data_IF_200964573288
#
_entry.id   IF_200964573288
#
_cell.length_a   1.000
_cell.length_b   1.000
_cell.length_c   1.000
_cell.angle_alpha   90.00
_cell.angle_beta   90.00
_cell.angle_gamma   90.00
#
_symmetry.space_group_name_H-M   'P 1'
#
loop_
_entity.id
_entity.type
_entity.pdbx_description
1 polymer ?
#
# COMPACT_ATOMS: atom_id res chain seq x y z
N UNK A 1 13.34 8.57 -2.07
CA UNK A 1 13.55 7.32 -0.78
C UNK A 1 12.42 7.89 0.14
N UNK A 2 11.47 8.47 -0.13
CA UNK A 2 10.30 9.51 1.34
C UNK A 2 9.22 8.46 1.43
N UNK A 3 9.17 7.34 0.56
CA UNK A 3 8.75 6.28 1.03
C UNK A 3 9.14 4.85 2.10
N UNK A 4 10.52 5.01 2.28
CA UNK A 4 11.00 3.76 3.66
C UNK A 4 11.12 4.46 4.21
N UNK A 5 10.62 3.72 5.93
CA UNK A 5 9.90 3.93 6.64
C UNK A 5 11.31 3.21 7.62
N UNK A 6 11.81 2.13 7.45
CA UNK A 6 13.16 1.82 8.20
C UNK A 6 13.52 0.13 7.71
N UNK A 7 14.91 -0.02 8.01
CA UNK A 7 15.40 -1.17 7.43
C UNK A 7 16.43 -1.83 8.54
N UNK A 8 16.62 -2.85 8.63
CA UNK A 8 16.70 -3.99 9.73
C UNK A 8 17.95 -5.09 9.04
N UNK A 9 19.00 -5.33 10.20
CA UNK A 9 19.05 -6.80 9.85
C UNK A 9 18.70 -7.71 11.11
N UNK A 10 17.39 -8.78 10.78
CA UNK A 10 17.11 -8.95 11.85
C UNK A 10 17.55 -10.51 12.34
N UNK A 11 18.05 -11.07 11.07
CA UNK A 11 19.03 -12.51 10.84
C UNK A 11 20.08 -12.34 10.66
N UNK A 12 20.88 -13.42 11.71
CA UNK A 12 22.24 -14.14 10.31
C UNK A 12 22.40 -15.34 10.57
N UNK A 13 22.46 -16.12 9.32
CA UNK A 13 22.69 -17.22 9.09
C UNK A 13 24.18 -17.83 8.65
N UNK A 14 24.99 -18.70 9.11
CA UNK A 14 26.06 -19.32 8.37
C UNK A 14 25.64 -20.53 7.65
N UNK A 15 26.22 -20.72 6.52
CA UNK A 15 25.57 -21.58 5.54
C UNK A 15 27.24 -22.17 5.01
N UNK A 16 27.05 -23.37 4.98
CA UNK A 16 27.69 -23.97 4.04
C UNK A 16 27.56 -23.99 2.31
N UNK A 17 28.70 -23.94 1.87
CA UNK A 17 29.06 -23.97 0.06
C UNK A 17 28.74 -25.56 -0.24
N UNK A 18 27.58 -25.76 -0.78
CA UNK A 18 27.74 -27.00 -1.58
C UNK A 18 29.05 -27.45 -2.65
N UNK A 19 29.85 -28.39 -2.07
CA UNK A 19 31.21 -28.51 -3.07
C UNK A 19 32.09 -29.20 -1.90
N UNK A 20 33.24 -29.40 -3.16
CA UNK A 20 34.55 -30.23 -2.20
C UNK A 20 35.21 -29.52 -1.13
N UNK A 21 35.31 -28.43 -1.26
CA UNK A 21 36.09 -27.00 -0.56
C UNK A 21 34.62 -26.35 0.58
N UNK A 22 34.89 -27.04 1.67
CA UNK A 22 34.15 -26.64 2.83
C UNK A 22 34.62 -25.28 3.04
N UNK A 23 34.09 -24.29 2.74
CA UNK A 23 33.75 -22.98 2.79
C UNK A 23 32.36 -22.50 3.39
N UNK A 24 32.52 -21.62 4.84
CA UNK A 24 31.13 -21.37 5.36
C UNK A 24 31.05 -20.03 4.53
N UNK A 25 30.02 -19.08 4.50
CA UNK A 25 29.46 -17.83 3.96
C UNK A 25 28.25 -17.09 5.43
N UNK A 26 28.47 -16.62 6.10
CA UNK A 26 27.38 -15.98 6.33
C UNK A 26 26.67 -14.76 5.63
N UNK A 27 25.14 -15.06 5.41
CA UNK A 27 24.26 -13.99 4.84
C UNK A 27 23.03 -13.66 6.24
N UNK A 28 23.18 -12.03 5.61
CA UNK A 28 22.58 -11.37 6.41
C UNK A 28 20.61 -10.99 5.78
N UNK A 29 19.88 -11.05 7.01
CA UNK A 29 18.37 -11.46 6.45
C UNK A 29 18.20 -9.66 6.87
N UNK A 30 17.45 -8.76 5.99
CA UNK A 30 17.20 -7.74 5.88
C UNK A 30 15.86 -7.52 5.92
N UNK A 31 15.26 -6.25 6.94
CA UNK A 31 13.86 -6.32 7.32
C UNK A 31 13.82 -5.19 6.33
N UNK A 32 12.84 -4.65 5.49
CA UNK A 32 12.46 -3.89 5.01
C UNK A 32 11.08 -3.16 4.91
N UNK A 33 10.99 -1.56 5.53
CA UNK A 33 9.79 -1.82 5.76
C UNK A 33 9.57 -0.27 4.98
N UNK A 34 8.71 -0.39 3.81
CA UNK A 34 8.27 1.36 3.37
C UNK A 34 7.15 1.63 3.89
N UNK A 35 6.12 1.00 3.91
CA UNK A 35 5.02 2.15 4.55
C UNK A 35 4.70 1.08 6.15
N UNK A 36 4.05 1.92 6.77
CA UNK A 36 3.15 0.52 7.80
C UNK A 36 2.30 -0.36 7.35
N UNK A 37 2.02 -0.76 6.03
CA UNK A 37 1.18 -1.81 5.16
C UNK A 37 1.91 -2.62 5.09
N UNK A 38 3.54 -2.19 4.70
CA UNK A 38 4.49 -3.16 3.43
C UNK A 38 5.38 -4.26 4.52
N UNK A 39 6.39 -4.35 4.63
CA UNK A 39 7.35 -4.97 4.57
C UNK A 39 7.51 -6.45 4.16
N UNK A 40 9.01 -6.27 3.71
CA UNK A 40 9.71 -7.77 2.99
C UNK A 40 11.05 -8.32 3.60
N UNK A 41 11.24 -9.23 3.23
CA UNK A 41 12.71 -9.74 3.89
C UNK A 41 13.18 -10.27 2.76
N UNK A 42 14.57 -9.72 2.46
CA UNK A 42 15.82 -10.23 1.59
C UNK A 42 17.11 -10.80 2.18
N UNK A 43 17.60 -11.87 1.58
CA UNK A 43 18.93 -11.97 1.88
C UNK A 43 20.42 -11.45 1.10
N UNK A 44 21.26 -11.21 1.94
CA UNK A 44 22.26 -10.69 1.13
C UNK A 44 23.27 -11.19 1.92
N UNK A 45 24.60 -11.45 1.07
CA UNK A 45 25.88 -11.63 1.80
C UNK A 45 26.93 -10.62 1.84
N UNK A 46 27.68 -10.59 2.89
CA UNK A 46 28.72 -9.40 3.06
C UNK A 46 29.15 -9.09 1.45
N UNK A 47 29.56 -9.61 0.81
CA UNK A 47 30.89 -9.41 -0.48
C UNK A 47 29.21 -8.55 -1.46
N UNK A 48 28.06 -8.73 -1.46
CA UNK A 48 27.51 -8.04 -2.16
C UNK A 48 26.91 -6.66 -1.17
N UNK A 49 26.86 -6.35 -0.10
CA UNK A 49 26.91 -5.18 0.32
C UNK A 49 28.23 -4.35 -0.01
N UNK A 50 29.20 -5.37 -0.15
CA UNK A 50 31.19 -5.16 -0.26
C UNK A 50 30.80 -4.41 -1.56
N UNK A 51 30.35 -4.90 -2.70
CA UNK A 51 29.91 -4.30 -4.09
C UNK A 51 29.15 -3.22 -4.40
N UNK A 52 28.26 -3.00 -3.53
CA UNK A 52 26.88 -1.76 -3.11
C UNK A 52 28.21 -0.77 -2.72
N UNK A 53 29.11 -1.33 -1.51
CA UNK A 53 30.07 0.18 -1.57
C UNK A 53 30.94 0.46 -2.30
N UNK A 54 31.72 -0.18 -3.20
CA UNK A 54 32.08 -0.14 -3.66
C UNK A 54 32.02 0.92 -5.01
N UNK A 55 30.47 0.46 -5.50
CA UNK A 55 29.83 1.32 -6.28
C UNK A 55 29.66 2.52 -6.01
N UNK A 56 28.80 2.48 -4.62
CA UNK A 56 28.86 4.06 -3.76
C UNK A 56 30.08 4.80 -4.04
N UNK A 57 30.78 4.22 -3.55
CA UNK A 57 32.34 5.19 -3.63
C UNK A 57 32.78 5.71 -5.04
N UNK A 58 32.69 4.86 -5.93
CA UNK A 58 32.45 5.60 -7.08
C UNK A 58 31.67 6.40 -7.55
N UNK A 59 30.75 6.46 -7.53
CA UNK A 59 29.23 7.34 -7.58
C UNK A 59 29.43 8.90 -7.38
N UNK A 60 29.67 8.55 -5.76
CA UNK A 60 30.59 10.09 -4.95
C UNK A 60 31.40 10.44 -5.11
N UNK A 61 33.03 9.56 -5.13
CA UNK A 61 34.24 10.18 -5.83
C UNK A 61 34.38 11.19 -4.88
N UNK A 62 34.76 12.28 -5.13
CA UNK A 62 34.94 13.28 -3.80
C UNK A 62 33.66 13.38 -2.49
N UNK A 63 32.84 13.73 -3.10
CA UNK A 63 31.96 13.64 -2.00
C UNK A 63 31.42 12.79 -0.74
N UNK A 64 32.25 11.51 -1.19
CA UNK A 64 32.54 10.68 -0.21
C UNK A 64 32.16 10.80 1.17
N UNK A 65 31.14 10.73 2.05
CA UNK A 65 30.86 11.56 3.25
C UNK A 65 30.18 9.80 4.35
N UNK A 66 30.47 8.68 3.81
CA UNK A 66 29.56 7.56 4.98
C UNK A 66 30.78 7.27 5.36
N UNK A 67 30.48 6.71 6.80
CA UNK A 67 30.97 5.90 7.38
C UNK A 67 31.94 5.04 7.27
N UNK A 68 32.66 4.53 8.06
CA UNK A 68 33.78 3.46 7.25
C UNK A 68 32.96 2.00 7.32
N UNK A 69 33.06 1.51 6.19
CA UNK A 69 32.83 0.43 5.61
C UNK A 69 33.01 -0.98 6.48
N UNK A 70 32.42 -1.81 7.15
CA UNK A 70 33.33 -3.52 7.75
C UNK A 70 34.10 -3.66 6.65
N UNK A 71 35.29 -3.98 7.57
CA UNK A 71 36.65 -4.63 6.50
C UNK A 71 36.26 -6.37 6.49
N UNK A 72 36.91 -6.44 5.62
CA UNK A 72 36.78 -8.21 5.33
C UNK A 72 37.73 -9.17 5.76
N UNK A 73 37.37 -10.00 6.63
CA UNK A 73 37.99 -10.81 7.14
C UNK A 73 38.66 -12.02 6.58
N UNK A 74 39.82 -12.26 7.03
CA UNK A 74 40.39 -13.48 6.25
C UNK A 74 40.55 -14.76 6.81
N UNK A 75 39.69 -15.30 8.17
CA UNK A 75 40.03 -15.95 9.07
C UNK A 75 38.17 -16.24 9.06
N UNK A 76 37.81 -17.37 9.31
CA UNK A 76 36.32 -17.89 9.82
C UNK A 76 35.92 -17.05 10.88
N UNK A 77 35.00 -16.31 10.70
CA UNK A 77 34.09 -15.53 11.54
C UNK A 77 33.77 -16.12 13.08
N UNK A 78 33.85 -15.23 14.09
CA UNK A 78 33.39 -15.93 15.48
C UNK A 78 31.85 -15.38 15.43
N UNK A 79 31.21 -15.77 16.75
CA UNK A 79 29.82 -15.27 16.55
C UNK A 79 29.73 -13.38 16.75
N UNK A 80 30.72 -13.27 17.42
CA UNK A 80 30.86 -11.72 17.98
C UNK A 80 31.33 -10.67 17.08
N UNK A 81 31.65 -11.22 15.62
CA UNK A 81 32.05 -10.57 14.36
C UNK A 81 31.45 -10.62 14.02
N UNK A 82 30.66 -11.76 13.96
CA UNK A 82 29.07 -11.91 12.95
C UNK A 82 28.39 -10.28 13.18
N UNK A 83 28.19 -10.35 15.07
CA UNK A 83 27.29 -9.29 15.74
C UNK A 83 27.59 -7.92 15.28
N UNK A 84 28.91 -8.01 15.15
CA UNK A 84 30.18 -6.33 15.51
C UNK A 84 29.47 -6.22 13.57
N UNK A 85 30.24 -7.04 12.80
CA UNK A 85 29.66 -6.25 11.09
C UNK A 85 28.20 -6.40 11.28
N UNK A 86 27.08 -6.98 11.42
CA UNK A 86 25.58 -7.16 11.57
C UNK A 86 25.41 -5.65 11.85
N UNK A 87 25.96 -4.65 12.81
CA UNK A 87 25.81 -3.74 13.13
C UNK A 87 26.60 -2.71 12.48
N UNK A 88 27.50 -3.01 12.11
CA UNK A 88 28.05 -2.02 11.30
C UNK A 88 27.80 -1.91 9.65
N UNK A 89 27.08 -2.96 9.07
CA UNK A 89 26.44 -2.69 7.76
C UNK A 89 24.78 -2.17 7.78
N UNK A 90 24.08 -2.32 8.73
CA UNK A 90 23.14 -1.84 9.42
C UNK A 90 23.57 -0.43 9.18
N UNK A 91 23.77 0.06 10.29
CA UNK A 91 24.35 1.69 10.34
C UNK A 91 25.19 2.35 8.91
N UNK A 92 25.73 1.75 8.42
CA UNK A 92 26.21 2.05 7.32
C UNK A 92 25.26 2.60 5.81
N UNK A 93 24.60 1.06 5.78
CA UNK A 93 22.94 1.27 5.01
C UNK A 93 22.72 2.50 5.09
N UNK A 94 21.98 2.62 6.69
CA UNK A 94 21.14 3.45 7.45
C UNK A 94 21.52 4.60 6.79
N UNK A 95 22.84 5.35 7.42
CA UNK A 95 23.14 6.48 6.38
C UNK A 95 23.37 6.88 5.06
N UNK A 96 23.63 5.45 4.30
CA UNK A 96 23.54 5.36 2.86
C UNK A 96 22.50 5.89 2.53
N UNK A 97 21.25 5.51 2.63
CA UNK A 97 19.86 6.34 2.58
C UNK A 97 19.33 7.70 2.90
N UNK A 98 20.35 8.56 3.40
CA UNK A 98 19.93 10.24 3.66
C UNK A 98 20.89 10.48 2.30
N UNK A 99 21.30 9.47 1.61
CA UNK A 99 22.16 10.26 0.02
C UNK A 99 21.32 10.06 -1.21
N UNK A 100 20.60 10.99 -1.64
CA UNK A 100 19.91 11.04 -2.97
C UNK A 100 20.94 10.34 -4.29
N UNK A 101 21.92 11.03 -4.00
CA UNK A 101 22.95 10.94 -5.40
C UNK A 101 23.05 9.42 -6.10
N UNK A 102 22.56 8.60 -4.19
CA UNK A 102 22.74 6.91 -4.87
C UNK A 102 21.69 6.29 -4.70
N UNK A 103 20.32 7.00 -4.42
CA UNK A 103 19.45 6.58 -4.10
C UNK A 103 18.91 5.12 -5.15
N UNK A 104 19.38 5.06 -6.26
CA UNK A 104 19.18 3.72 -7.30
C UNK A 104 19.62 2.87 -7.25
N UNK A 105 20.77 3.27 -6.67
CA UNK A 105 21.71 1.72 -6.40
C UNK A 105 21.44 1.20 -5.31
N UNK A 106 20.70 2.03 -4.24
CA UNK A 106 20.06 1.67 -2.99
C UNK A 106 18.62 0.47 -3.32
N UNK A 107 17.94 1.19 -4.12
CA UNK A 107 16.73 0.53 -4.22
C UNK A 107 17.16 -0.39 -5.30
N UNK A 108 18.10 -0.89 -6.30
CA UNK A 108 18.46 -2.26 -6.72
C UNK A 108 19.15 -3.04 -5.46
N UNK A 109 19.84 -2.60 -4.88
CA UNK A 109 20.57 -3.37 -3.93
C UNK A 109 19.19 -4.05 -2.57
N UNK A 110 18.63 -2.95 -2.49
CA UNK A 110 17.16 -3.30 -1.75
C UNK A 110 16.26 -4.55 -2.40
N UNK A 111 16.52 -4.40 -3.77
CA UNK A 111 14.80 -5.06 -4.62
C UNK A 111 13.87 -3.95 -4.49
N UNK A 112 14.30 -2.93 -4.22
CA UNK A 112 13.14 -2.03 -4.59
C UNK A 112 12.72 -1.70 -6.13
N UNK A 113 11.71 -2.09 -6.65
CA UNK A 113 11.37 -2.09 -7.86
C UNK A 113 10.90 -0.19 -7.84
N UNK A 114 11.05 0.32 -9.19
CA UNK A 114 10.46 1.65 -9.25
C UNK A 114 8.95 1.49 -9.39
N UNK A 115 8.33 0.32 -10.13
CA UNK A 115 6.98 0.21 -9.72
C UNK A 115 6.43 -0.72 -8.97
N UNK A 116 6.73 -0.31 -7.28
CA UNK A 116 6.57 -0.85 -6.08
C UNK A 116 4.92 -0.94 -6.09
N UNK A 117 4.37 -0.03 -6.64
CA UNK A 117 2.64 0.07 -6.76
C UNK A 117 2.38 -1.24 -7.34
N UNK A 118 2.87 -1.88 -8.26
CA UNK A 118 2.43 -2.64 -9.65
C UNK A 118 2.76 -4.00 -8.41
N UNK A 119 3.53 -4.17 -7.78
CA UNK A 119 4.01 -5.48 -7.23
C UNK A 119 3.64 -6.22 -5.95
N UNK A 120 2.51 -4.82 -5.27
CA UNK A 120 1.95 -5.18 -3.86
C UNK A 120 1.10 -5.87 -4.40
N UNK A 121 0.21 -5.94 -5.69
CA UNK A 121 -1.10 -6.74 -5.96
C UNK A 121 -1.33 -8.09 -5.96
N UNK A 122 -0.36 -8.89 -6.45
CA UNK A 122 -0.56 -10.24 -7.19
C UNK A 122 -0.23 -11.13 -5.78
N UNK A 123 0.86 -11.13 -5.09
CA UNK A 123 1.45 -12.19 -4.32
C UNK A 123 1.20 -11.82 -2.76
N UNK A 124 0.17 -11.18 -2.02
CA UNK A 124 0.29 -10.63 -0.78
C UNK A 124 -1.18 -10.21 -0.24
N UNK A 125 -2.10 -10.27 -1.42
CA UNK A 125 -3.48 -10.36 -1.04
C UNK A 125 -4.25 -11.26 -0.34
N UNK A 126 -5.76 -11.46 0.26
CA UNK A 126 -5.73 -11.92 1.01
C UNK A 126 -7.06 -12.43 -0.24
N UNK A 127 -7.71 -13.27 0.12
CA UNK A 127 -8.81 -13.67 -0.85
C UNK A 127 -9.87 -12.39 -0.98
N UNK A 128 -10.35 -12.02 0.34
CA UNK A 128 -11.32 -10.80 0.27
C UNK A 128 -10.53 -9.45 -0.54
N UNK A 129 -9.45 -9.32 -0.15
CA UNK A 129 -8.49 -7.67 -1.04
C UNK A 129 -8.51 -8.39 -2.38
N UNK A 130 -8.41 -9.91 -2.69
CA UNK A 130 -8.28 -10.34 -3.99
C UNK A 130 -9.84 -10.01 -5.07
N UNK A 131 -10.51 -10.07 -3.90
CA UNK A 131 -12.27 -10.04 -4.93
C UNK A 131 -12.39 -8.68 -5.07
N UNK A 132 -11.97 -7.69 -4.13
CA UNK A 132 -12.15 -6.02 -4.11
C UNK A 132 -11.44 -5.81 -5.17
N UNK A 133 -10.19 -6.07 -5.11
CA UNK A 133 -9.26 -5.84 -6.45
C UNK A 133 -9.83 -6.39 -7.98
N UNK A 134 -10.38 -7.47 -8.50
CA UNK A 134 -11.15 -8.18 -9.40
C UNK A 134 -12.65 -7.38 -9.52
N UNK A 135 -13.01 -6.78 -8.66
CA UNK A 135 -14.58 -6.39 -8.66
C UNK A 135 -13.91 -4.77 -9.64
N UNK A 136 -12.70 -3.99 -8.78
CA UNK A 136 -12.34 -3.03 -9.08
C UNK A 136 -11.74 -2.71 -10.72
N UNK A 137 -10.75 -3.95 -11.03
CA UNK A 137 -10.92 -3.71 -12.49
C UNK A 137 -11.48 -4.10 -13.19
N UNK A 138 -12.62 -5.20 -13.08
CA UNK A 138 -14.10 -5.59 -14.13
C UNK A 138 -14.84 -5.05 -14.12
N UNK A 139 -15.05 -3.93 -12.91
CA UNK A 139 -16.53 -3.01 -13.31
C UNK A 139 -16.02 -1.61 -13.87
N UNK A 140 -14.49 -1.40 -14.52
CA UNK A 140 -14.17 -0.27 -14.75
C UNK A 140 -14.37 -0.42 -16.62
N UNK A 141 -13.50 -1.69 -17.01
CA UNK A 141 -13.45 -1.96 -17.93
C UNK A 141 -14.71 -2.51 -18.87
N UNK A 142 -16.22 -3.21 -17.77
CA UNK A 142 -16.94 -3.76 -18.93
C UNK A 142 -18.79 -2.97 -18.44
N UNK A 143 -18.88 -1.79 -19.36
CA UNK A 143 -19.90 -1.45 -19.14
C UNK A 143 -21.50 -1.70 -18.98
N UNK A 144 -21.32 -3.10 -19.64
CA UNK A 144 -22.26 -3.53 -20.22
C UNK A 144 -23.34 -4.89 -19.02
N UNK A 145 -21.91 -5.22 -18.19
CA UNK A 145 -22.06 -5.79 -17.23
C UNK A 145 -21.69 -5.33 -15.81
N UNK A 146 -22.09 -4.25 -15.81
CA UNK A 146 -21.66 -3.45 -14.22
C UNK A 146 -22.62 -3.40 -13.16
N UNK A 147 -23.57 -3.78 -13.67
CA UNK A 147 -25.37 -4.01 -12.83
C UNK A 147 -24.74 -5.54 -12.12
N UNK A 148 -24.89 -6.83 -12.83
CA UNK A 148 -24.19 -8.02 -12.66
C UNK A 148 -22.62 -7.85 -11.33
N UNK A 149 -22.15 -7.27 -11.82
CA UNK A 149 -20.72 -7.27 -11.03
C UNK A 149 -21.21 -6.34 -9.67
N UNK A 150 -22.02 -5.60 -9.70
CA UNK A 150 -22.08 -4.88 -8.43
C UNK A 150 -22.93 -6.00 -7.58
N UNK A 151 -23.94 -6.56 -8.35
CA UNK A 151 -24.99 -7.92 -7.40
C UNK A 151 -23.76 -9.14 -6.99
N UNK A 152 -22.84 -9.15 -7.70
CA UNK A 152 -21.92 -10.59 -7.07
C UNK A 152 -21.04 -10.16 -5.95
N UNK A 153 -20.86 -8.82 -6.57
CA UNK A 153 -19.74 -8.15 -5.52
C UNK A 153 -20.56 -7.77 -4.13
N UNK A 154 -21.33 -7.36 -3.92
CA UNK A 154 -22.89 -7.55 -2.62
C UNK A 154 -22.66 -8.45 -2.11
N UNK A 155 -23.40 -9.30 -3.11
CA UNK A 155 -23.76 -10.73 -2.19
C UNK A 155 -22.29 -11.60 -2.01
N UNK A 156 -21.75 -11.39 -2.38
CA UNK A 156 -20.18 -12.16 -2.10
C UNK A 156 -19.59 -11.47 -0.83
N UNK A 157 -19.06 -9.61 -0.57
CA UNK A 157 -18.78 -8.98 0.37
C UNK A 157 -19.18 -9.27 1.46
N UNK A 158 -20.59 -9.02 1.31
CA UNK A 158 -21.43 -8.93 2.68
C UNK A 158 -21.95 -10.38 3.06
N UNK A 159 -21.86 -11.37 2.39
CA UNK A 159 -22.02 -12.93 3.05
C UNK A 159 -21.22 -13.22 4.03
N UNK A 160 -20.30 -12.66 4.49
CA UNK A 160 -19.00 -13.15 5.36
C UNK A 160 -18.63 -12.19 6.15
N UNK A 161 -17.86 -12.15 7.18
CA UNK A 161 -17.30 -11.38 8.09
C UNK A 161 -15.58 -10.89 7.08
N UNK A 162 -15.39 -9.41 6.94
CA UNK A 162 -13.74 -9.56 5.68
C UNK A 162 -12.98 -9.40 7.15
N UNK A 163 -11.83 -9.13 6.56
CA UNK A 163 -10.26 -8.28 7.01
C UNK A 163 -10.10 -7.53 6.21
N UNK A 164 -9.61 -6.78 5.59
CA UNK A 164 -9.26 -6.13 4.66
C UNK A 164 -8.49 -4.47 5.55
N UNK A 165 -7.47 -4.29 4.59
CA UNK A 165 -6.72 -3.52 4.48
C UNK A 165 -6.81 -1.77 4.19
N UNK A 166 -6.99 -0.94 5.04
CA UNK A 166 -6.96 0.71 5.14
C UNK A 166 -6.88 0.39 3.13
N UNK A 167 -5.98 0.61 2.70
CA UNK A 167 -5.66 0.91 1.33
C UNK A 167 -6.46 0.17 0.45
N UNK A 168 -7.55 -0.90 0.68
CA UNK A 168 -8.00 -1.61 0.15
C UNK A 168 -9.16 -1.38 -0.03
N UNK A 169 -9.68 -0.96 1.26
CA UNK A 169 -10.78 0.21 1.20
C UNK A 169 -10.93 1.42 0.40
N UNK A 170 -9.88 2.17 0.59
CA UNK A 170 -9.33 3.02 -0.49
C UNK A 170 -9.46 3.16 -1.97
N UNK A 171 -8.82 1.36 -2.59
CA UNK A 171 -9.49 1.41 -3.82
C UNK A 171 -10.82 1.18 -3.95
N UNK A 172 -11.68 0.87 -3.07
CA UNK A 172 -12.86 0.40 -3.11
C UNK A 172 -13.50 1.13 -3.76
N UNK A 173 -13.18 2.08 -2.51
CA UNK A 173 -14.48 3.28 -2.61
C UNK A 173 -13.83 4.33 -3.74
N UNK A 174 -12.45 4.54 -4.14
CA UNK A 174 -12.30 5.01 -4.99
C UNK A 174 -12.61 4.34 -6.63
N UNK A 175 -13.10 3.47 -6.39
CA UNK A 175 -13.91 2.69 -7.50
C UNK A 175 -15.32 2.87 -7.28
N UNK A 176 -15.76 2.88 -6.15
CA UNK A 176 -17.49 3.01 -6.15
C UNK A 176 -17.94 4.77 -6.32
N UNK A 177 -17.34 5.55 -5.54
CA UNK A 177 -17.51 6.86 -5.69
C UNK A 177 -18.37 7.42 -6.90
N UNK A 178 -17.35 7.09 -7.94
CA UNK A 178 -17.84 7.68 -9.27
C UNK A 178 -18.89 7.04 -9.99
N UNK A 179 -19.42 5.68 -9.31
CA UNK A 179 -20.33 4.78 -9.99
C UNK A 179 -21.36 4.99 -9.38
N UNK A 180 -21.53 6.29 -8.49
CA UNK A 180 -22.63 6.52 -7.56
C UNK A 180 -23.33 7.36 -8.78
N UNK A 181 -23.00 8.15 -9.09
CA UNK A 181 -23.08 9.44 -10.22
C UNK A 181 -23.02 9.12 -12.09
N UNK A 182 -23.22 7.30 -11.73
CA UNK A 182 -23.91 6.67 -13.38
C UNK A 182 -25.09 6.55 -13.50
N UNK A 183 -25.58 7.10 -14.48
CA UNK A 183 -26.86 6.80 -14.93
C UNK A 183 -27.78 5.79 -14.70
N UNK A 184 -27.03 4.41 -14.48
CA UNK A 184 -27.88 2.84 -14.87
C UNK A 184 -27.37 2.61 -13.49
N UNK A 185 -26.58 2.90 -12.75
CA UNK A 185 -26.27 1.63 -11.59
C UNK A 185 -25.85 2.71 -10.38
N UNK A 186 -26.51 4.03 -10.64
CA UNK A 186 -26.01 4.87 -9.66
C UNK A 186 -27.09 4.40 -8.49
N UNK A 187 -28.04 4.53 -8.00
CA UNK A 187 -29.17 3.77 -7.02
C UNK A 187 -28.23 2.55 -6.20
N UNK A 188 -27.75 1.96 -7.38
CA UNK A 188 -27.31 0.25 -6.72
C UNK A 188 -25.71 0.59 -5.79
N UNK A 189 -25.42 1.24 -6.61
CA UNK A 189 -23.71 1.74 -6.02
C UNK A 189 -23.75 2.19 -4.67
N UNK A 190 -24.59 3.53 -4.74
CA UNK A 190 -25.10 3.93 -3.34
C UNK A 190 -25.46 3.23 -2.31
N UNK A 191 -26.08 2.21 -2.77
CA UNK A 191 -26.77 1.17 -1.47
C UNK A 191 -25.70 0.75 -1.51
N UNK A 192 -24.90 0.31 -1.96
CA UNK A 192 -23.65 -0.68 -1.75
C UNK A 192 -22.39 0.36 -0.57
N UNK A 193 -22.62 1.18 -1.36
CA UNK A 193 -21.77 2.66 -0.08
C UNK A 193 -22.16 2.88 1.03
N UNK A 194 -23.74 2.99 1.01
CA UNK A 194 -24.37 3.51 2.51
C UNK A 194 -24.16 1.46 3.49
N UNK A 195 -24.44 0.28 2.51
CA UNK A 195 -24.42 -0.87 3.64
C UNK A 195 -22.57 -0.61 3.97
N UNK A 196 -21.97 -0.62 3.00
CA UNK A 196 -19.97 -0.43 3.75
C UNK A 196 -20.03 0.50 5.26
N UNK A 197 -20.81 1.88 4.95
CA UNK A 197 -20.92 2.70 6.01
C UNK A 197 -21.91 2.81 7.20
N UNK A 198 -22.77 1.64 7.24
CA UNK A 198 -23.50 0.98 8.13
C UNK A 198 -23.13 -0.02 8.95
N UNK A 199 -23.07 0.14 10.17
CA UNK A 199 -22.63 -0.75 11.24
C UNK A 199 -23.66 -2.33 11.33
N UNK A 200 -24.68 -1.84 10.59
CA UNK A 200 -25.82 -3.04 10.61
C UNK A 200 -25.37 -4.01 9.07
N UNK A 201 -24.83 -3.45 8.69
CA UNK A 201 -24.22 -4.18 7.32
C UNK A 201 -22.37 -5.06 7.57
N UNK A 202 -21.95 -3.60 7.58
CA UNK A 202 -20.55 -3.97 7.69
C UNK A 202 -20.04 -3.91 8.79
N UNK A 203 -19.06 -5.00 9.31
CA UNK A 203 -18.35 -4.75 11.17
C UNK A 203 -17.43 -3.12 10.74
N UNK A 204 -16.67 -3.50 9.95
CA UNK A 204 -15.19 -2.38 9.53
C UNK A 204 -15.86 -1.14 9.21
N UNK A 205 -16.81 -0.52 9.40
CA UNK A 205 -18.30 0.50 8.60
C UNK A 205 -16.79 1.59 8.96
N UNK A 206 -16.53 1.77 10.94
CA UNK A 206 -15.72 2.63 10.87
C UNK A 206 -14.58 3.08 10.14
N UNK A 207 -13.96 2.08 9.24
CA UNK A 207 -12.13 2.30 8.95
C UNK A 207 -13.03 2.87 7.45
N UNK A 208 -14.39 2.40 6.92
CA UNK A 208 -15.01 3.16 5.88
C UNK A 208 -15.43 4.42 5.63
N UNK A 209 -15.89 4.79 6.78
CA UNK A 209 -15.89 6.20 7.03
C UNK A 209 -14.84 6.76 7.71
N UNK A 210 -13.37 6.73 8.08
CA UNK A 210 -12.13 7.33 8.12
C UNK A 210 -11.93 7.42 6.70
N UNK A 211 -12.09 6.49 5.82
CA UNK A 211 -11.25 6.32 4.61
C UNK A 211 -12.07 7.34 3.57
N UNK A 212 -13.67 7.55 3.42
CA UNK A 212 -14.60 7.93 2.40
C UNK A 212 -14.15 9.36 3.31
N UNK A 213 -14.09 10.42 4.52
CA UNK A 213 -13.91 11.14 4.82
C UNK A 213 -12.50 12.17 4.00
N UNK A 214 -11.23 11.15 4.59
CA UNK A 214 -10.52 11.43 3.76
C UNK A 214 -10.16 11.32 2.20
N UNK A 215 -11.38 11.36 1.81
CA UNK A 215 -11.19 11.58 0.49
C UNK A 215 -10.97 12.73 -0.28
N UNK A 216 -10.59 12.91 -1.84
CA UNK A 216 -9.79 14.14 -2.29
C UNK A 216 -11.86 15.00 -2.75
N UNK A 217 -11.97 16.10 -2.55
CA UNK A 217 -13.45 16.68 -2.96
C UNK A 217 -13.85 16.51 -4.15
N UNK A 218 -12.91 16.51 -4.67
CA UNK A 218 -12.97 15.90 -6.38
C UNK A 218 -13.49 14.62 -7.17
N UNK A 219 -13.47 14.11 -5.89
CA UNK A 219 -13.64 12.56 -6.27
C UNK A 219 -14.95 12.59 -5.37
N UNK A 220 -15.48 12.87 -3.95
CA UNK A 220 -16.72 12.99 -3.61
C UNK A 220 -17.81 13.10 -4.34
N UNK A 221 -17.52 14.28 -4.88
CA UNK A 221 -18.20 15.55 -5.64
C UNK A 221 -19.11 14.22 -6.96
N UNK A 222 -18.06 13.55 -7.52
CA UNK A 222 -18.63 12.33 -8.04
C UNK A 222 -19.67 11.47 -8.02
N UNK A 223 -20.06 11.27 -6.71
CA UNK A 223 -21.12 11.25 -6.42
C UNK A 223 -22.56 11.82 -6.85
N UNK A 224 -22.38 12.76 -7.29
CA UNK A 224 -23.68 13.60 -7.41
C UNK A 224 -24.88 13.47 -6.68
N UNK A 225 -24.45 13.57 -5.21
CA UNK A 225 -25.41 13.17 -4.29
C UNK A 225 -26.49 14.46 -4.17
N UNK A 226 -26.39 15.67 -4.84
CA UNK A 226 -27.32 16.17 -5.06
C UNK A 226 -28.62 16.25 -6.41
N UNK A 227 -28.35 14.65 -6.91
CA UNK A 227 -29.21 14.47 -7.71
C UNK A 227 -30.36 13.47 -7.19
N UNK A 228 -29.57 13.15 -5.97
CA UNK A 228 -30.33 12.00 -5.13
C UNK A 228 -31.13 12.81 -4.43
N UNK A 229 -31.03 14.12 -3.94
CA UNK A 229 -31.45 15.00 -2.55
C UNK A 229 -32.53 15.57 -3.17
N UNK A 230 -32.54 16.11 -4.49
CA UNK A 230 -32.64 17.14 -5.15
C UNK A 230 -33.87 16.52 -6.30
N UNK A 231 -33.58 16.07 -6.82
CA UNK A 231 -34.11 15.48 -7.89
C UNK A 231 -34.71 14.29 -8.22
N UNK A 232 -35.86 13.83 -8.68
CA UNK A 232 -36.91 13.03 -8.84
C UNK A 232 -36.08 11.80 -9.55
N UNK A 233 -34.72 12.04 -10.06
CA UNK A 233 -34.20 10.72 -10.97
C UNK A 233 -33.86 9.36 -10.36
N UNK A 234 -33.61 9.70 -9.21
CA UNK A 234 -33.00 8.53 -7.94
C UNK A 234 -33.84 8.23 -6.41
N UNK A 235 -34.98 8.88 -6.82
CA UNK A 235 -35.78 9.24 -5.36
C UNK A 235 -36.13 7.85 -4.40
N UNK A 236 -35.82 6.56 -5.20
CA UNK A 236 -35.54 5.64 -4.16
C UNK A 236 -34.20 4.99 -3.23
N UNK A 237 -33.19 6.30 -3.44
CA UNK A 237 -31.89 6.20 -3.01
C UNK A 237 -31.39 7.02 -1.93
N UNK A 238 -32.77 8.13 -1.91
CA UNK A 238 -32.67 9.42 -1.20
C UNK A 238 -32.27 9.19 0.22
N UNK A 239 -32.87 8.16 1.07
CA UNK A 239 -32.58 7.88 2.38
C UNK A 239 -30.96 7.70 2.83
N UNK A 240 -30.35 6.74 1.52
CA UNK A 240 -28.84 6.11 1.63
C UNK A 240 -27.85 7.56 1.49
N UNK A 241 -28.42 8.67 0.14
CA UNK A 241 -27.35 9.94 0.35
C UNK A 241 -27.56 10.47 1.05
N UNK A 242 -28.74 10.59 2.06
CA UNK A 242 -28.68 11.94 2.99
C UNK A 242 -27.58 11.22 3.87
N UNK A 243 -27.83 9.90 4.46
CA UNK A 243 -26.97 9.15 5.17
C UNK A 243 -25.75 9.19 5.13
N UNK A 244 -24.83 9.03 4.23
CA UNK A 244 -23.63 9.50 3.29
C UNK A 244 -23.02 10.54 3.40
N UNK A 245 -24.44 12.08 3.24
CA UNK A 245 -24.13 13.40 3.23
C UNK A 245 -23.83 13.90 4.89
N UNK A 246 -24.82 12.99 5.68
CA UNK A 246 -24.80 13.82 7.38
C UNK A 246 -23.46 12.75 7.64
N UNK A 247 -22.57 11.72 7.56
CA UNK A 247 -21.10 11.26 7.83
C UNK A 247 -20.38 12.15 7.21
N UNK A 248 -20.60 12.71 5.87
CA UNK A 248 -19.29 13.80 5.75
C UNK A 248 -19.44 14.90 6.52
N UNK A 249 -20.75 15.17 6.66
CA UNK A 249 -20.90 16.75 7.46
C UNK A 249 -20.56 16.66 8.66
N UNK A 250 -20.37 15.66 9.26
CA UNK A 250 -19.81 15.43 10.68
C UNK A 250 -18.21 15.89 10.50
N UNK A 251 -17.59 15.24 9.74
CA UNK A 251 -16.34 15.35 9.68
C UNK A 251 -15.44 16.50 8.59
N UNK A 252 -16.34 17.07 8.00
CA UNK A 252 -16.19 18.40 6.77
C UNK A 252 -16.85 19.27 7.30
N UNK A 253 -16.15 20.29 6.66
CA UNK A 253 -16.95 21.85 6.82
C UNK A 253 -17.21 21.94 6.33
N UNK A 254 -18.37 22.63 6.62
CA UNK A 254 -19.68 23.42 5.80
C UNK A 254 -19.33 23.90 4.16
N UNK A 255 -18.05 24.58 4.01
CA UNK A 255 -17.69 24.85 2.71
C UNK A 255 -17.66 23.58 1.67
N UNK A 256 -16.69 22.79 2.37
CA UNK A 256 -16.36 21.57 1.38
C UNK A 256 -17.87 20.72 1.51
N UNK A 257 -18.96 20.76 2.12
CA UNK A 257 -19.91 20.01 2.19
C UNK A 257 -20.65 20.85 1.10
N UNK A 258 -20.67 22.12 0.78
CA UNK A 258 -21.46 22.69 0.00
C UNK A 258 -20.86 22.30 -1.42
N UNK A 259 -19.48 22.29 -1.50
CA UNK A 259 -18.73 21.96 -2.65
C UNK A 259 -19.16 20.77 -3.14
N UNK A 260 -19.04 19.53 -2.61
CA UNK A 260 -19.93 18.48 -2.61
C UNK A 260 -20.68 18.21 -3.60
N UNK A 261 -22.13 19.24 -3.34
CA UNK A 261 -23.61 18.84 -3.67
C UNK A 261 -23.65 19.88 -4.76
N UNK A 262 -22.82 21.28 -4.25
CA UNK A 262 -22.80 21.88 -5.81
C UNK A 262 -22.06 21.40 -6.85
N UNK A 263 -22.95 20.90 -7.85
CA UNK A 263 -22.57 20.54 -8.89
C UNK A 263 -22.71 21.27 -10.38
N UNK A 264 -21.29 22.18 -9.93
CA UNK A 264 -20.90 23.51 -11.22
C UNK A 264 -19.95 22.92 -11.82
#
# INVERSE_FOLDING_TARGET
>A
MDELVDISIIRTETRDKIGCLHSSYTVYELKIIIDDSYQYFIQKRYKEFRKLYDDVKETLGHNYKLPKFPRKTLHPMKPATIIKRKLELENWIFRALAVEDIENLLKTFLGIKDDYQSLIDEHTLNDDEVMIRNFSNSINGNSNQRMSLLDTFEKKYFGRNRIIREKQVGTLLGTLLPLCGDEFIGTKSLHVLYKLCTRDYNKDFEIFIQMLTKMPIDMLKKMKLDEYLLKKRYSESQIQAFHILNILKSYLDTKAIIDIVTSK
#
